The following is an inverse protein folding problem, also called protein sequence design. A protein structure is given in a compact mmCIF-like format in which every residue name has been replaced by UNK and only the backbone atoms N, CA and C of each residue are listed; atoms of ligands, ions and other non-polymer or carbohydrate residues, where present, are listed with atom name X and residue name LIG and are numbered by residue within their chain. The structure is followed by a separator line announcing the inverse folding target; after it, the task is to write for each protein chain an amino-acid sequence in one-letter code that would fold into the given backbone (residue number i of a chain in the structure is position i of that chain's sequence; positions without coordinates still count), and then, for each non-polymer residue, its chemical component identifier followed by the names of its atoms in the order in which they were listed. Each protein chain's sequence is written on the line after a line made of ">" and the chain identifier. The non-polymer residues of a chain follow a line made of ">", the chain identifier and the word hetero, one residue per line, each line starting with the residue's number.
data_IF_877238181850
#
_entry.id   IF_877238181850
#
_cell.length_a   1.000
_cell.length_b   1.000
_cell.length_c   1.000
_cell.angle_alpha   90.00
_cell.angle_beta   90.00
_cell.angle_gamma   90.00
#
_symmetry.space_group_name_H-M   'P 1'
#
loop_
_entity.id
_entity.type
_entity.pdbx_description
1 polymer ?
#
# COMPACT_ATOMS: atom_id res chain seq x y z
N UNK A 1 -3.48 -23.90 25.97
CA UNK A 1 -3.15 -24.64 24.48
C UNK A 1 -3.63 -24.48 23.03
N UNK A 2 -5.25 -23.71 22.91
CA UNK A 2 -5.60 -23.67 21.76
C UNK A 2 -5.26 -21.69 21.53
N UNK A 3 -5.13 -21.10 22.49
CA UNK A 3 -4.79 -19.78 22.09
C UNK A 3 -3.39 -19.66 21.68
N UNK A 4 -2.46 -20.31 22.70
CA UNK A 4 -0.88 -20.17 22.20
C UNK A 4 -0.54 -20.63 20.60
N UNK A 5 -1.42 -21.67 20.30
CA UNK A 5 -1.43 -21.78 18.98
C UNK A 5 -1.91 -20.91 17.81
N UNK A 6 -3.29 -20.14 18.11
CA UNK A 6 -3.47 -19.23 17.57
C UNK A 6 -2.55 -18.41 17.14
N UNK A 7 -1.71 -17.72 18.19
CA UNK A 7 -0.87 -16.78 18.31
C UNK A 7 0.31 -17.37 17.96
N UNK A 8 0.89 -17.85 17.62
CA UNK A 8 1.92 -18.71 16.83
C UNK A 8 1.63 -18.81 15.71
N UNK A 9 0.56 -19.89 14.94
CA UNK A 9 0.11 -19.78 13.89
C UNK A 9 0.30 -18.28 12.75
N UNK A 10 -1.18 -17.45 13.48
CA UNK A 10 -1.16 -16.12 13.49
C UNK A 10 0.35 -15.35 12.92
N UNK A 11 0.87 -14.97 14.11
CA UNK A 11 2.24 -14.26 14.01
C UNK A 11 3.60 -15.05 12.58
N UNK A 12 3.79 -16.34 12.62
CA UNK A 12 4.43 -17.05 12.42
C UNK A 12 3.97 -16.97 10.10
N UNK A 13 2.56 -17.15 10.42
CA UNK A 13 2.41 -17.37 8.74
C UNK A 13 2.03 -15.75 8.15
N UNK A 14 1.35 -14.50 9.27
CA UNK A 14 1.60 -13.54 8.67
C UNK A 14 3.19 -13.37 8.29
N UNK A 15 3.92 -13.25 8.85
CA UNK A 15 5.49 -12.83 9.04
C UNK A 15 5.96 -14.06 7.01
N UNK A 16 5.94 -14.77 7.89
CA UNK A 16 5.91 -15.59 6.37
C UNK A 16 5.29 -15.62 5.19
N UNK A 17 3.94 -15.18 4.67
CA UNK A 17 3.31 -14.18 3.74
C UNK A 17 4.07 -12.52 3.22
N UNK A 18 4.14 -12.44 4.96
CA UNK A 18 5.05 -11.21 3.86
C UNK A 18 6.19 -11.32 3.14
N UNK A 19 7.08 -12.31 4.16
CA UNK A 19 8.56 -12.61 3.13
C UNK A 19 8.05 -12.32 1.81
N UNK A 20 7.33 -13.68 1.33
CA UNK A 20 6.61 -14.39 0.73
C UNK A 20 5.99 -13.17 -0.64
N UNK A 21 5.57 -12.25 -0.41
CA UNK A 21 4.73 -11.24 -1.11
C UNK A 21 6.06 -10.43 -1.27
N UNK A 22 6.97 -10.06 -0.65
CA UNK A 22 8.09 -9.05 -0.98
C UNK A 22 8.97 -9.53 -1.61
N UNK A 23 9.32 -10.91 -1.83
CA UNK A 23 10.05 -11.41 -2.66
C UNK A 23 9.51 -11.65 -4.05
N UNK A 24 8.04 -11.90 -4.31
CA UNK A 24 7.46 -11.67 -5.95
C UNK A 24 7.48 -9.81 -6.04
N UNK A 25 7.47 -9.27 -5.23
CA UNK A 25 7.49 -8.01 -5.55
C UNK A 25 8.78 -7.42 -6.02
N UNK A 26 9.82 -7.83 -5.32
CA UNK A 26 11.83 -7.38 -5.73
C UNK A 26 11.53 -8.26 -7.16
N UNK A 27 11.40 -9.45 -7.48
CA UNK A 27 11.70 -10.54 -8.60
C UNK A 27 11.36 -10.22 -10.03
N UNK A 28 13.18 -9.51 -10.34
CA UNK A 28 12.35 -8.83 -11.35
C UNK A 28 11.98 -9.78 -13.06
N UNK A 29 11.78 -11.20 -12.40
CA UNK A 29 11.41 -12.17 -13.60
C UNK A 29 10.21 -12.53 -13.24
N UNK A 30 9.60 -12.22 -12.35
CA UNK A 30 8.31 -12.46 -11.94
C UNK A 30 7.03 -11.17 -13.45
N UNK A 31 6.27 -11.82 -13.55
CA UNK A 31 5.35 -11.49 -13.97
C UNK A 31 4.74 -10.01 -13.52
N UNK A 32 4.65 -8.83 -14.34
CA UNK A 32 3.55 -7.36 -13.88
C UNK A 32 2.28 -8.12 -13.15
N UNK A 33 1.78 -9.22 -13.88
CA UNK A 33 0.09 -9.34 -13.02
C UNK A 33 0.49 -9.74 -11.81
N UNK A 34 1.10 -11.02 -11.36
CA UNK A 34 1.85 -11.37 -10.31
C UNK A 34 2.25 -10.24 -9.55
N UNK A 35 2.90 -9.61 -9.42
CA UNK A 35 3.63 -8.17 -8.81
C UNK A 35 2.21 -7.25 -8.53
N UNK A 36 1.74 -7.24 -8.85
CA UNK A 36 0.59 -6.15 -8.81
C UNK A 36 -0.97 -6.99 -8.18
N UNK A 37 -0.97 -8.06 -8.40
CA UNK A 37 -1.64 -9.18 -7.56
C UNK A 37 -1.10 -8.66 -5.66
N UNK A 38 0.63 -9.65 -5.50
CA UNK A 38 0.78 -9.42 -4.53
C UNK A 38 0.97 -8.28 -3.51
N UNK A 39 1.16 -7.09 -4.71
CA UNK A 39 1.26 -5.64 -3.98
C UNK A 39 -0.31 -5.54 -3.52
N UNK A 40 -1.40 -5.64 -3.90
CA UNK A 40 -2.66 -5.11 -3.70
C UNK A 40 -2.59 -6.27 -2.35
N UNK A 41 -2.55 -7.88 -2.54
CA UNK A 41 -2.52 -8.41 -1.45
C UNK A 41 -1.90 -8.24 0.08
N UNK A 42 -0.95 -7.33 -0.04
CA UNK A 42 -0.02 -6.59 1.14
C UNK A 42 -0.93 -5.25 1.30
N UNK A 43 -1.42 -4.55 0.45
CA UNK A 43 -2.14 -3.53 1.25
C UNK A 43 -3.62 -3.90 1.88
N UNK A 44 -4.19 -4.88 1.02
CA UNK A 44 -5.25 -5.41 1.81
C UNK A 44 -5.20 -6.11 2.80
N UNK A 45 -4.41 -6.65 3.45
CA UNK A 45 -3.67 -6.68 4.66
C UNK A 45 -3.20 -6.09 5.67
N UNK A 46 -2.37 -4.83 5.27
CA UNK A 46 -2.36 -3.19 6.02
C UNK A 46 -3.77 -2.57 6.33
N UNK A 47 -4.56 -2.70 5.39
CA UNK A 47 -5.75 -2.56 5.73
C UNK A 47 -5.62 -0.88 5.04
N UNK A 48 -5.21 -0.76 4.41
CA UNK A 48 -4.85 0.54 3.18
C UNK A 48 -6.51 0.10 1.99
N UNK A 49 -6.40 -1.21 1.72
CA UNK A 49 -7.25 -1.46 0.13
C UNK A 49 -8.21 -2.31 1.10
N UNK A 50 -9.92 -2.00 0.95
CA UNK A 50 -10.97 -2.55 1.14
C UNK A 50 -12.10 -1.85 1.58
N UNK A 51 -13.30 -2.50 1.94
CA UNK A 51 -14.46 -2.03 2.59
C UNK A 51 -14.09 -0.96 4.18
N UNK A 52 -13.06 -1.47 4.78
CA UNK A 52 -13.11 -0.98 5.92
C UNK A 52 -11.32 -0.23 6.14
N UNK A 53 -11.26 -0.04 4.94
CA UNK A 53 -9.93 0.18 4.69
C UNK A 53 -9.64 1.96 5.31
N UNK A 54 -8.73 2.16 6.08
CA UNK A 54 -8.27 3.54 6.89
C UNK A 54 -8.33 4.42 5.50
N UNK A 55 -9.00 4.49 4.70
CA UNK A 55 -8.99 6.09 4.38
C UNK A 55 -8.88 7.01 5.22
N UNK A 56 -7.58 7.65 5.46
CA UNK A 56 -6.64 8.76 6.02
C UNK A 56 -7.44 9.68 5.28
N UNK A 57 -7.90 10.32 3.97
CA UNK A 57 -9.16 10.91 3.82
C UNK A 57 -10.25 10.60 4.53
N UNK A 58 -10.43 11.36 5.95
CA UNK A 58 -11.48 11.65 6.98
C UNK A 58 -12.83 11.60 6.22
N UNK A 59 -13.70 10.30 6.54
CA UNK A 59 -14.80 10.35 5.44
C UNK A 59 -15.95 11.13 5.31
N UNK A 60 -15.26 12.59 5.43
CA UNK A 60 -16.07 13.30 4.45
C UNK A 60 -15.98 13.52 2.96
N UNK A 61 -17.28 13.45 2.59
CA UNK A 61 -17.40 13.46 0.81
C UNK A 61 -16.56 14.33 0.51
N UNK A 62 -15.82 14.18 -0.61
CA UNK A 62 -15.06 15.38 -1.03
C UNK A 62 -15.47 16.68 -1.48
N UNK A 63 -16.99 16.50 -1.51
CA UNK A 63 -18.05 17.40 -2.14
C UNK A 63 -18.58 18.64 -0.84
N UNK A 64 -17.86 17.71 0.37
CA UNK A 64 -18.25 18.50 1.35
C UNK A 64 -17.07 19.16 2.22
N UNK A 65 -15.62 19.16 1.75
CA UNK A 65 -14.50 19.53 2.22
C UNK A 65 -14.08 21.31 1.67
N UNK A 66 -13.30 21.83 2.71
CA UNK A 66 -13.10 23.33 1.96
C UNK A 66 -12.29 23.15 1.04
N UNK A 67 -12.10 24.28 0.10
CA UNK A 67 -10.68 24.52 -0.87
C UNK A 67 -9.52 24.30 -0.31
N UNK A 68 -9.30 24.82 1.01
CA UNK A 68 -7.76 24.40 1.60
C UNK A 68 -7.84 22.58 2.39
N UNK A 69 -8.59 22.26 2.86
CA UNK A 69 -8.65 20.78 3.10
C UNK A 69 -8.13 20.23 1.71
N UNK A 70 -9.12 20.51 0.33
CA UNK A 70 -8.23 19.80 -0.90
C UNK A 70 -6.91 19.88 -1.57
N UNK A 71 -6.34 21.45 -1.45
CA UNK A 71 -5.15 21.77 -1.59
C UNK A 71 -4.31 21.04 -0.65
N UNK A 72 -4.66 20.71 0.27
CA UNK A 72 -3.70 20.10 1.35
C UNK A 72 -3.83 18.43 1.11
N UNK A 73 -5.00 17.97 0.46
CA UNK A 73 -4.87 16.42 -0.32
C UNK A 73 -4.40 16.47 -1.58
N UNK A 74 -3.87 17.27 -2.01
CA UNK A 74 -3.15 17.41 -3.24
C UNK A 74 -1.79 17.54 -3.23
N UNK A 75 -1.69 18.43 -2.13
CA UNK A 75 0.23 18.26 -1.74
C UNK A 75 0.55 17.52 -1.44
N UNK A 76 -0.18 16.28 -0.55
CA UNK A 76 -0.02 14.82 0.23
C UNK A 76 0.05 13.85 -1.53
N UNK A 77 -0.46 14.02 -1.96
CA UNK A 77 -0.78 12.91 -3.08
C UNK A 77 0.42 13.49 -3.95
N UNK A 78 0.84 14.58 -4.26
CA UNK A 78 2.22 14.90 -4.73
C UNK A 78 3.43 14.56 -4.50
N UNK A 79 3.23 14.77 -3.48
CA UNK A 79 4.58 14.16 -2.44
C UNK A 79 4.77 12.95 -2.44
N UNK A 80 3.28 11.96 -2.47
CA UNK A 80 3.82 10.20 -2.60
C UNK A 80 3.89 9.58 -3.58
N UNK A 81 3.47 10.11 -4.70
CA UNK A 81 3.77 10.24 -6.40
C UNK A 81 5.34 10.08 -6.61
N UNK A 82 6.16 12.00 -6.02
CA UNK A 82 7.47 12.06 -5.90
C UNK A 82 8.32 10.53 -5.40
N UNK A 83 8.06 10.26 -4.44
CA UNK A 83 8.24 8.76 -3.58
C UNK A 83 8.15 7.51 -4.49
N UNK A 84 7.45 7.23 -4.66
CA UNK A 84 7.22 6.17 -5.43
C UNK A 84 8.00 6.59 -7.21
N UNK A 85 8.00 7.82 -8.05
CA UNK A 85 8.37 7.72 -9.32
C UNK A 85 9.59 9.13 -9.04
N UNK A 86 10.68 9.02 -8.40
CA UNK A 86 11.82 10.08 -8.87
C UNK A 86 11.64 10.62 -10.44
N UNK A 87 11.18 12.00 -10.30
CA UNK A 87 11.17 12.75 -12.11
C UNK A 87 12.89 11.64 -12.51
N UNK A 88 12.91 10.56 -13.33
CA UNK A 88 13.81 10.60 -14.46
C UNK A 88 13.86 11.51 -15.62
N UNK A 89 14.55 12.65 -14.81
CA UNK A 89 14.85 13.46 -15.86
C UNK A 89 16.26 13.21 -16.29
N UNK A 90 16.43 12.62 -17.32
CA UNK A 90 17.74 12.32 -18.19
C UNK A 90 16.91 13.13 -19.29
N UNK A 91 17.59 14.51 -19.25
CA UNK A 91 17.64 15.20 -20.64
C UNK A 91 19.06 14.67 -20.92
N UNK A 92 18.85 13.75 -21.39
CA UNK A 92 20.34 13.01 -22.50
C UNK A 92 20.72 14.49 -23.50
N UNK A 93 21.34 15.28 -23.73
CA UNK A 93 22.08 16.16 -24.07
C UNK A 93 22.69 15.77 -25.71
#
# INVERSE_FOLDING_TARGET
>A
MREARQTLYQVELVNLTGCALRQIMLDPDAPASTKVSADRTAFELAGDLGKDADTHLSGKNLAEMTPEELGSMIDQWETERSHCYPETTKADA
#
